data_IF_145949818451
#
_entry.id   IF_145949818451
#
_cell.length_a   1.000
_cell.length_b   1.000
_cell.length_c   1.000
_cell.angle_alpha   90.00
_cell.angle_beta   90.00
_cell.angle_gamma   90.00
#
_symmetry.space_group_name_H-M   'P 1'
#
loop_
_entity.id
_entity.type
_entity.pdbx_description
1 polymer ?
#
# COMPACT_ATOMS: atom_id res chain seq x y z
N UNK A 1 -15.01 -8.43 0.05
CA UNK A 1 -14.04 -6.93 -0.10
C UNK A 1 -12.50 -6.98 -1.36
N UNK A 2 -11.97 -7.54 -1.58
CA UNK A 2 -10.72 -8.18 -1.64
C UNK A 2 -10.28 -7.16 -2.49
N UNK A 3 -11.32 -7.15 -4.30
CA UNK A 3 -10.26 -6.37 -5.23
C UNK A 3 -10.35 -4.99 -4.13
N UNK A 4 -10.75 -4.14 -4.20
CA UNK A 4 -10.39 -2.94 -3.17
C UNK A 4 -9.05 -2.63 -2.43
N UNK A 5 -9.00 -3.68 -1.67
CA UNK A 5 -7.70 -4.20 -0.91
C UNK A 5 -6.99 -4.38 -2.05
N UNK A 6 -6.63 -4.76 -2.84
CA UNK A 6 -5.89 -5.14 -4.35
C UNK A 6 -5.17 -3.67 -4.74
N UNK A 7 -6.50 -3.26 -5.48
CA UNK A 7 -5.74 -1.56 -5.56
C UNK A 7 -5.73 -0.74 -4.56
N UNK A 8 -5.94 -0.77 -3.65
CA UNK A 8 -5.04 -0.07 -2.03
C UNK A 8 -3.72 -0.23 -2.06
N UNK A 9 -3.42 -1.31 -2.15
CA UNK A 9 -2.01 -1.89 -2.23
C UNK A 9 -0.64 -1.21 -3.14
N UNK A 10 -1.27 -1.57 -4.53
CA UNK A 10 -0.64 -1.01 -6.17
C UNK A 10 -0.61 0.27 -6.34
N UNK A 11 -1.85 1.29 -5.67
CA UNK A 11 -1.84 2.49 -5.15
C UNK A 11 -0.74 2.62 -4.45
N UNK A 12 -0.16 2.41 -3.11
CA UNK A 12 0.61 2.56 -2.21
C UNK A 12 1.77 2.60 -2.63
N UNK A 13 1.54 1.65 -3.50
CA UNK A 13 3.68 1.02 -3.77
C UNK A 13 3.41 1.64 -5.17
N UNK A 14 2.64 2.51 -5.77
CA UNK A 14 2.96 3.24 -6.67
C UNK A 14 3.64 5.11 -6.69
N UNK A 15 2.92 5.78 -5.00
CA UNK A 15 3.14 6.51 -4.34
C UNK A 15 4.39 6.54 -3.48
N UNK A 16 4.41 5.01 -3.19
CA UNK A 16 6.06 5.01 -1.91
C UNK A 16 7.09 4.84 -3.42
N UNK A 17 6.71 4.74 -4.62
CA UNK A 17 7.74 4.90 -5.34
C UNK A 17 8.26 6.42 -5.80
N UNK A 18 7.36 6.85 -6.08
CA UNK A 18 8.00 8.65 -6.01
C UNK A 18 8.43 9.26 -4.67
N UNK A 19 7.67 9.03 -3.52
CA UNK A 19 7.94 9.47 -2.16
C UNK A 19 8.71 8.82 -1.47
N UNK A 20 9.03 7.42 -0.81
CA UNK A 20 10.04 6.63 -0.21
C UNK A 20 10.42 5.58 -0.54
N UNK A 21 11.54 5.59 -1.24
CA UNK A 21 11.70 4.25 -1.73
C UNK A 21 12.18 3.03 -1.50
N UNK A 22 12.72 3.15 0.33
CA UNK A 22 12.96 1.94 0.96
C UNK A 22 11.13 1.65 1.63
N UNK A 23 10.61 1.99 1.76
CA UNK A 23 9.22 1.60 1.47
C UNK A 23 8.63 0.86 0.77
N UNK A 24 8.58 1.58 -0.24
CA UNK A 24 8.60 0.88 -1.59
C UNK A 24 8.92 -0.65 -1.58
N UNK A 25 10.28 -0.93 -1.72
CA UNK A 25 11.11 -1.86 -1.67
C UNK A 25 10.69 -3.15 -0.63
N UNK A 26 10.15 -2.34 0.17
CA UNK A 26 10.04 -3.23 1.47
C UNK A 26 8.46 -4.00 1.19
N UNK A 27 7.29 -3.29 1.22
CA UNK A 27 6.13 -3.27 0.45
C UNK A 27 6.34 -4.67 -0.66
N UNK A 28 6.89 -4.07 -1.22
CA UNK A 28 7.01 -4.66 -2.70
C UNK A 28 7.32 -6.20 -2.61
N UNK A 29 8.71 -6.15 -1.39
CA UNK A 29 9.15 -7.68 -1.21
C UNK A 29 8.29 -8.31 -0.14
N UNK A 30 7.32 -7.63 0.62
CA UNK A 30 6.44 -8.75 1.24
C UNK A 30 5.24 -9.31 0.78
N UNK A 31 4.89 -8.30 -0.61
CA UNK A 31 4.05 -8.62 -1.31
C UNK A 31 4.62 -9.97 -1.87
N UNK A 32 5.44 -9.96 -2.82
CA UNK A 32 6.05 -10.73 -3.58
C UNK A 32 6.49 -12.32 -2.81
N UNK A 33 6.65 -12.03 -1.23
CA UNK A 33 7.01 -13.36 -0.58
C UNK A 33 5.66 -14.04 0.02
N UNK A 34 4.44 -12.59 0.43
CA UNK A 34 3.40 -12.90 1.24
C UNK A 34 2.06 -12.96 0.33
N UNK A 35 1.97 -13.32 -0.87
CA UNK A 35 1.17 -12.58 -2.02
C UNK A 35 -0.33 -12.90 -1.72
N UNK A 36 -1.25 -11.58 -1.80
CA UNK A 36 -2.72 -11.89 -1.29
C UNK A 36 -3.01 -12.45 -2.24
N UNK A 37 -3.38 -13.80 -2.46
CA UNK A 37 -3.97 -14.73 -3.55
C UNK A 37 -5.45 -14.65 -2.93
N UNK A 38 -6.41 -14.40 -4.20
CA UNK A 38 -7.45 -13.79 -4.33
C UNK A 38 -8.66 -14.95 -4.88
N UNK A 39 -9.04 -15.90 -4.53
CA UNK A 39 -9.22 -17.25 -4.38
C UNK A 39 -10.40 -17.84 -3.12
N UNK A 40 -10.41 -16.77 -1.98
CA UNK A 40 -11.69 -16.89 -1.20
C UNK A 40 -10.78 -17.84 0.13
N UNK A 41 -9.65 -18.14 -0.41
CA UNK A 41 -8.73 -18.69 1.09
C UNK A 41 -7.74 -18.23 1.79
N UNK A 42 -7.64 -16.87 1.54
CA UNK A 42 -6.73 -15.83 1.96
C UNK A 42 -7.38 -15.07 2.44
N UNK A 43 -7.84 -14.65 4.06
CA UNK A 43 -8.37 -13.78 4.65
C UNK A 43 -7.36 -12.32 4.72
N UNK A 44 -8.17 -11.51 3.62
CA UNK A 44 -7.53 -10.28 3.56
C UNK A 44 -7.61 -9.58 4.62
N UNK A 45 -7.61 -9.37 5.93
CA UNK A 45 -8.08 -8.28 7.04
C UNK A 45 -6.77 -9.25 7.69
N UNK A 46 -6.39 -10.52 7.49
CA UNK A 46 -5.17 -11.37 8.11
C UNK A 46 -3.97 -10.51 7.34
N UNK A 47 -4.09 -10.64 6.39
CA UNK A 47 -2.64 -10.54 5.59
C UNK A 47 -2.39 -8.61 5.93
N UNK A 48 -3.19 -8.10 6.46
CA UNK A 48 -3.11 -6.41 6.92
C UNK A 48 -2.01 -6.65 8.40
N UNK A 49 -3.11 -7.54 9.20
CA UNK A 49 -2.72 -7.83 10.24
C UNK A 49 -1.09 -8.01 10.55
N UNK A 50 -0.91 -9.42 9.39
CA UNK A 50 0.77 -9.67 9.99
C UNK A 50 1.79 -8.65 8.81
N UNK A 51 1.25 -7.56 7.97
CA UNK A 51 2.18 -6.72 7.29
C UNK A 51 2.14 -5.74 8.32
N UNK A 52 1.23 -5.19 8.90
CA UNK A 52 1.70 -3.91 10.08
C UNK A 52 2.44 -4.90 11.07
N UNK A 53 2.49 -6.14 11.81
CA UNK A 53 3.36 -6.45 12.81
C UNK A 53 4.65 -6.90 12.07
N UNK A 54 5.30 -6.70 10.42
CA UNK A 54 6.30 -7.03 9.62
C UNK A 54 7.08 -5.82 10.23
N UNK A 55 8.51 -6.13 11.08
CA UNK A 55 9.09 -5.34 11.15
C UNK A 55 9.74 -4.50 10.01
N UNK A 56 9.99 -3.27 10.16
CA UNK A 56 10.89 -2.48 9.02
C UNK A 56 12.23 -2.07 9.17
N UNK A 57 13.13 -3.44 8.65
CA UNK A 57 14.28 -3.21 9.24
C UNK A 57 14.79 -2.72 7.97
N UNK A 58 15.60 -1.29 7.78
CA UNK A 58 16.17 -0.25 6.92
C UNK A 58 17.49 -0.86 6.49
N UNK A 59 17.30 -1.62 5.09
CA UNK A 59 18.43 -2.46 4.40
C UNK A 59 19.57 -1.39 4.80
N UNK A 60 20.49 -1.47 5.61
CA UNK A 60 21.93 -1.04 5.66
C UNK A 60 22.91 -0.98 4.27
N UNK A 61 22.37 -1.23 2.97
CA UNK A 61 23.50 -1.88 1.82
C UNK A 61 23.14 -0.47 1.07
N UNK A 62 24.60 -0.28 1.19
CA UNK A 62 24.35 1.51 0.73
C UNK A 62 24.42 1.52 -0.77
N UNK A 63 24.94 -0.11 -1.12
CA UNK A 63 23.97 -0.18 -3.19
C UNK A 63 22.63 0.02 -3.12
N UNK A 64 21.51 -0.39 -2.61
CA UNK A 64 20.21 -0.72 -2.84
C UNK A 64 19.65 0.21 -2.06
N UNK A 65 19.74 1.52 -1.62
CA UNK A 65 19.02 2.54 -1.23
C UNK A 65 19.19 3.49 -2.56
N UNK A 66 18.58 4.35 -2.50
CA UNK A 66 18.15 5.01 -3.62
C UNK A 66 18.00 6.45 -2.87
N UNK A 67 18.56 6.83 -1.81
CA UNK A 67 18.98 7.75 -1.32
C UNK A 67 19.66 7.55 -0.16
N UNK A 68 20.96 7.64 0.11
CA UNK A 68 21.55 7.84 1.23
C UNK A 68 22.80 9.07 0.62
N UNK A 69 22.39 10.56 1.26
CA UNK A 69 23.12 11.62 1.09
C UNK A 69 24.57 11.41 2.08
N UNK A 70 25.51 11.62 1.63
CA UNK A 70 26.82 11.83 2.47
C UNK A 70 26.76 12.46 4.18
N UNK A 71 25.62 13.78 4.19
CA UNK A 71 25.30 13.75 5.25
C UNK A 71 24.64 12.90 6.27
N UNK A 72 23.70 12.27 5.39
CA UNK A 72 22.74 11.33 6.69
C UNK A 72 23.32 10.51 7.56
N UNK A 73 24.61 9.94 6.95
CA UNK A 73 25.30 8.88 6.85
C UNK A 73 26.33 9.11 8.37
N UNK A 74 26.74 10.80 8.10
CA UNK A 74 27.90 11.47 9.31
C UNK A 74 26.50 11.21 10.37
N UNK A 75 25.18 11.49 10.75
CA UNK A 75 24.43 11.90 11.40
C UNK A 75 24.59 11.19 11.96
N UNK A 76 24.37 10.08 11.37
CA UNK A 76 24.23 8.75 12.41
C UNK A 76 25.20 8.44 12.76
N UNK A 77 26.41 8.11 12.67
CA UNK A 77 27.62 8.02 13.03
C UNK A 77 27.60 9.12 14.34
N UNK A 78 27.64 9.90 14.01
CA UNK A 78 27.68 11.21 15.48
C UNK A 78 26.52 11.12 16.88
N UNK A 79 25.94 10.33 16.27
CA UNK A 79 24.50 9.96 17.42
C UNK A 79 23.83 11.15 17.43
N UNK A 80 23.58 11.85 16.62
CA UNK A 80 22.60 12.90 16.31
C UNK A 80 21.63 12.94 15.72
N UNK A 81 21.61 11.59 15.10
CA UNK A 81 20.02 11.25 14.84
C UNK A 81 19.38 10.07 15.37
N UNK A 82 18.28 10.17 16.07
CA UNK A 82 17.39 9.17 16.67
C UNK A 82 16.83 7.78 15.49
N UNK A 83 17.50 7.11 15.97
CA UNK A 83 17.38 5.42 15.12
C UNK A 83 15.69 5.37 15.88
N UNK A 84 14.74 6.11 14.69
CA UNK A 84 13.13 5.92 14.99
C UNK A 84 13.33 4.51 15.34
N UNK A 85 12.50 3.75 16.62
CA UNK A 85 12.66 2.17 16.65
C UNK A 85 12.08 1.59 15.95
N UNK A 86 12.72 0.92 15.16
CA UNK A 86 12.52 -0.79 14.90
C UNK A 86 11.02 -1.37 14.47
N UNK A 87 10.03 -0.38 14.64
CA UNK A 87 8.72 -1.44 14.51
C UNK A 87 7.16 -0.30 13.96
N UNK A 88 7.51 0.96 12.79
CA UNK A 88 6.84 1.48 12.35
C UNK A 88 6.60 1.70 11.33
N UNK A 89 7.23 1.07 10.38
CA UNK A 89 7.24 0.80 8.56
C UNK A 89 6.20 -0.10 8.18
N UNK A 90 6.04 -1.32 8.79
CA UNK A 90 5.35 -2.19 8.70
C UNK A 90 3.75 -1.54 8.86
N UNK A 91 2.98 -1.38 10.03
CA UNK A 91 2.02 -0.62 10.45
C UNK A 91 1.88 0.89 9.71
N UNK A 92 2.99 2.28 9.21
CA UNK A 92 2.41 2.65 8.70
C UNK A 92 1.91 2.45 7.12
N UNK A 93 2.43 1.55 6.80
CA UNK A 93 2.17 1.10 5.33
C UNK A 93 0.98 0.60 5.72
N UNK A 94 0.55 -0.55 6.38
CA UNK A 94 -1.04 -0.93 6.71
C UNK A 94 -1.79 0.00 6.78
N UNK A 95 -1.48 0.96 7.75
CA UNK A 95 -2.83 2.14 8.17
C UNK A 95 -3.16 2.86 6.85
N UNK A 96 -1.85 3.46 6.27
CA UNK A 96 -2.29 4.18 4.63
C UNK A 96 -3.03 3.08 3.88
N UNK A 97 -2.83 2.15 3.59
CA UNK A 97 -3.13 0.85 2.72
C UNK A 97 -4.98 0.81 3.18
N UNK A 98 -4.95 0.68 4.40
CA UNK A 98 -6.50 0.97 5.50
C UNK A 98 -7.31 1.79 5.20
N UNK A 99 -6.58 3.45 5.02
CA UNK A 99 -7.31 4.66 4.84
C UNK A 99 -7.66 4.54 3.23
N UNK A 100 -6.60 4.20 2.46
CA UNK A 100 -6.83 4.03 0.96
C UNK A 100 -8.02 3.00 0.47
N UNK A 101 -8.25 1.75 0.83
CA UNK A 101 -9.10 0.69 0.41
C UNK A 101 -10.80 1.11 1.20
N UNK A 102 -10.69 1.76 2.53
CA UNK A 102 -12.32 2.41 2.55
C UNK A 102 -12.28 3.15 1.62
N UNK A 103 -11.40 4.30 1.00
CA UNK A 103 -11.79 5.50 -0.19
C UNK A 103 -12.27 4.77 -1.35
N UNK A 104 -10.97 3.75 -1.84
CA UNK A 104 -11.65 3.50 -3.42
C UNK A 104 -13.17 2.72 -2.80
N UNK A 105 -13.38 1.68 -1.80
CA UNK A 105 -14.20 0.90 -0.97
C UNK A 105 -15.97 1.36 -1.26
N UNK A 106 -15.82 3.35 -0.91
CA UNK A 106 -17.10 4.46 -0.82
C UNK A 106 -16.64 4.56 -2.41
N UNK A 107 -15.71 4.86 -3.07
CA UNK A 107 -16.10 5.00 -4.81
C UNK A 107 -16.96 4.24 -5.80
N UNK A 108 -16.25 3.10 -5.14
CA UNK A 108 -17.03 1.75 -5.81
C UNK A 108 -18.45 1.62 -5.48
N UNK A 109 -19.10 1.77 -4.13
CA UNK A 109 -20.06 2.11 -4.29
C UNK A 109 -20.68 2.94 -4.88
N UNK A 110 -20.36 3.88 -4.55
CA UNK A 110 -20.62 5.10 -4.93
C UNK A 110 -21.47 4.90 -6.95
N UNK A 111 -19.90 4.43 -7.84
CA UNK A 111 -20.22 4.12 -8.61
C UNK A 111 -21.28 2.98 -9.46
N UNK A 112 -21.33 2.03 -8.39
CA UNK A 112 -22.11 1.66 -8.66
C UNK A 112 -24.07 1.66 -8.15
N UNK A 113 -23.44 2.57 -7.63
CA UNK A 113 -24.87 3.17 -7.18
C UNK A 113 -25.95 3.86 -8.42
N UNK A 114 -24.88 4.27 -9.12
CA UNK A 114 -25.44 4.97 -10.52
C UNK A 114 -25.64 4.18 -11.71
N UNK A 115 -25.07 2.97 -11.53
CA UNK A 115 -25.39 1.63 -12.81
C UNK A 115 -26.75 1.62 -12.76
N UNK A 116 -27.66 1.94 -11.86
CA UNK A 116 -29.27 1.44 -12.88
C UNK A 116 -29.67 2.81 -13.14
N UNK A 117 -29.54 4.21 -12.81
CA UNK A 117 -29.52 5.54 -13.67
C UNK A 117 -29.01 5.07 -15.49
N UNK A 118 -28.00 4.97 -15.95
CA UNK A 118 -27.34 4.67 -16.81
C UNK A 118 -27.74 3.58 -17.44
N UNK A 119 -28.12 2.50 -17.09
CA UNK A 119 -28.66 1.62 -17.70
C UNK A 119 -30.22 1.49 -18.24
N UNK A 120 -30.92 2.47 -17.50
CA UNK A 120 -32.14 3.34 -17.74
C UNK A 120 -31.81 4.19 -19.13
N UNK A 121 -31.01 5.24 -19.02
CA UNK A 121 -30.39 6.09 -20.00
C UNK A 121 -29.70 5.65 -21.38
N UNK A 122 -28.89 3.79 -20.91
CA UNK A 122 -28.85 3.34 -22.28
C UNK A 122 -30.00 3.00 -23.07
N UNK A 123 -31.10 2.14 -21.96
CA UNK A 123 -31.85 1.79 -23.23
C UNK A 123 -33.14 2.60 -23.53
N UNK A 124 -33.05 4.15 -23.42
CA UNK A 124 -33.80 4.59 -23.87
C UNK A 124 -33.23 5.40 -25.48
N UNK A 125 -32.06 4.93 -25.37
CA UNK A 125 -31.33 5.51 -26.84
C UNK A 125 -31.82 4.49 -27.88
N UNK A 126 -32.04 3.09 -27.72
CA UNK A 126 -32.20 1.97 -28.34
C UNK A 126 -33.22 2.36 -29.58
N UNK A 127 -33.33 2.74 -31.20
CA UNK A 127 -34.76 2.65 -31.74
C UNK A 127 -35.20 1.15 -31.77
N UNK A 128 -36.76 1.66 -31.80
CA UNK A 128 -37.98 1.04 -31.90
C UNK A 128 -37.52 -0.22 -33.23
#
# INVERSE_FOLDING_TARGET
MPAALKRAIKTTLNYLSETNGELHYFLHNYWAEQPLVMDGSTDADEWLVKLAATPFTRIQDPRRSSVVSAAAAAAVLNGEREVSPRRGGGREVAERIMRLREHIAKEMAEELARVPADNVDVLKRLPE
#
